data_IF_845626768442
#
_entry.id   IF_845626768442
#
_cell.length_a   1.000
_cell.length_b   1.000
_cell.length_c   1.000
_cell.angle_alpha   90.00
_cell.angle_beta   90.00
_cell.angle_gamma   90.00
#
_symmetry.space_group_name_H-M   'P 1'
#
loop_
_entity.id
_entity.type
_entity.pdbx_description
1 polymer ?
#
# COMPACT_ATOMS: atom_id res chain seq x y z
N UNK A 1 -16.74 13.79 8.61
CA UNK A 1 -16.36 12.36 8.05
C UNK A 1 -15.21 12.54 6.94
N UNK A 2 -13.97 11.81 7.76
CA UNK A 2 -12.72 12.27 6.79
C UNK A 2 -13.42 11.64 5.12
N UNK A 3 -13.15 12.13 4.25
CA UNK A 3 -12.93 11.60 3.03
C UNK A 3 -12.12 10.86 2.81
N UNK A 4 -12.18 9.22 3.03
CA UNK A 4 -11.01 8.34 2.62
C UNK A 4 -10.52 8.25 1.28
N UNK A 5 -9.64 8.33 0.63
CA UNK A 5 -9.67 7.83 -0.89
C UNK A 5 -9.93 6.46 -1.17
N UNK A 6 -10.28 5.96 -2.19
CA UNK A 6 -10.68 4.66 -2.27
C UNK A 6 -9.23 3.49 -2.36
N UNK A 7 -8.19 4.27 -2.37
CA UNK A 7 -6.66 3.37 -1.97
C UNK A 7 -6.87 3.05 -0.38
N UNK A 8 -6.81 4.32 0.23
CA UNK A 8 -6.83 4.14 1.91
C UNK A 8 -7.73 3.21 2.39
N UNK A 9 -8.85 2.98 1.95
CA UNK A 9 -10.25 1.96 1.82
C UNK A 9 -9.52 0.60 1.97
N UNK A 10 -9.03 0.38 0.23
CA UNK A 10 -8.36 -0.48 -0.08
C UNK A 10 -7.23 -1.32 1.19
N UNK A 11 -6.55 -0.13 1.54
CA UNK A 11 -5.31 -0.24 2.43
C UNK A 11 -5.90 -0.78 3.98
N UNK A 12 -6.90 0.05 4.31
CA UNK A 12 -7.56 -0.54 5.67
C UNK A 12 -8.38 -2.01 5.63
N UNK A 13 -9.33 -2.05 4.64
CA UNK A 13 -9.89 -2.94 4.23
C UNK A 13 -8.96 -4.98 4.47
N UNK A 14 -7.50 -3.93 3.66
CA UNK A 14 -6.90 -5.47 3.71
C UNK A 14 -5.94 -5.46 4.65
N UNK A 15 -5.89 -4.60 5.25
CA UNK A 15 -4.86 -4.30 6.34
C UNK A 15 -4.11 -5.41 7.47
N UNK A 16 -4.74 -6.05 8.01
CA UNK A 16 -4.41 -7.51 8.47
C UNK A 16 -3.88 -8.70 7.83
N UNK A 17 -4.51 -8.75 6.28
CA UNK A 17 -4.14 -9.64 5.49
C UNK A 17 -2.53 -9.36 5.18
N UNK A 18 -2.68 -8.02 4.96
CA UNK A 18 -0.86 -7.40 4.14
C UNK A 18 0.00 -7.56 5.71
N UNK A 19 0.13 -7.04 6.33
CA UNK A 19 0.34 -7.18 7.87
C UNK A 19 0.84 -8.80 8.10
N UNK A 20 -0.02 -9.94 7.84
CA UNK A 20 0.02 -11.20 7.66
C UNK A 20 1.51 -11.47 6.88
N UNK A 21 0.93 -11.34 5.87
CA UNK A 21 1.53 -12.23 4.47
C UNK A 21 3.03 -10.99 3.98
N UNK A 22 3.12 -9.82 4.03
CA UNK A 22 3.72 -8.85 3.60
C UNK A 22 4.21 -7.76 4.52
N UNK A 23 4.50 -7.90 5.95
CA UNK A 23 5.42 -7.08 6.43
C UNK A 23 6.49 -6.68 6.40
N UNK A 24 7.16 -5.83 6.50
CA UNK A 24 8.13 -5.10 6.06
C UNK A 24 8.38 -3.98 4.66
N UNK A 25 7.20 -4.92 3.84
CA UNK A 25 7.63 -4.47 2.40
C UNK A 25 6.23 -3.26 2.07
N UNK A 26 6.08 -2.61 0.85
CA UNK A 26 5.48 -1.57 0.31
C UNK A 26 4.42 -2.26 -0.23
N UNK A 27 3.19 -1.45 -0.21
CA UNK A 27 1.94 -1.27 -1.29
C UNK A 27 2.20 -0.08 -2.55
N UNK A 28 1.73 -0.42 -3.34
CA UNK A 28 1.03 0.47 -4.29
C UNK A 28 -0.22 0.34 -4.44
N UNK A 29 -1.18 1.12 -4.31
CA UNK A 29 -2.71 1.54 -4.45
C UNK A 29 -3.00 2.38 -5.39
N UNK A 30 -3.57 1.66 -6.65
CA UNK A 30 -4.51 2.74 -7.44
C UNK A 30 -5.76 2.50 -7.76
N UNK A 31 -6.69 4.05 -7.53
CA UNK A 31 -8.08 3.35 -7.73
C UNK A 31 -8.59 2.26 -7.00
N UNK A 32 -8.16 2.71 -5.63
CA UNK A 32 -8.77 1.24 -4.91
C UNK A 32 -7.95 -0.01 -5.25
N UNK A 33 -6.74 -0.73 -6.07
CA UNK A 33 -6.51 -1.40 -6.57
C UNK A 33 -5.20 -1.32 -6.35
N UNK A 34 -4.71 -2.68 -5.89
CA UNK A 34 -3.26 -3.47 -5.52
C UNK A 34 -2.71 -3.07 -6.84
N UNK A 35 -1.50 -2.43 -6.71
CA UNK A 35 -0.60 -2.68 -8.41
C UNK A 35 0.78 -3.35 -8.37
N UNK A 36 0.80 -3.34 -6.97
CA UNK A 36 2.54 -3.74 -6.91
C UNK A 36 2.69 -4.44 -5.05
N UNK A 37 2.96 -4.89 -4.91
CA UNK A 37 4.00 -5.69 -3.46
C UNK A 37 5.71 -5.70 -3.36
N UNK A 38 6.15 -5.30 -3.12
CA UNK A 38 7.64 -5.59 -3.03
C UNK A 38 8.36 -4.51 -1.92
N UNK A 39 9.80 -4.35 -1.75
CA UNK A 39 10.58 -4.03 -0.98
C UNK A 39 11.01 -2.67 -1.61
N UNK A 40 11.18 -1.86 -0.27
CA UNK A 40 11.47 -0.32 -0.44
C UNK A 40 12.24 0.08 -1.52
N UNK A 41 13.50 -0.69 -1.78
CA UNK A 41 14.27 -0.39 -3.21
C UNK A 41 13.76 -0.52 -4.33
N UNK A 42 12.37 -1.23 -4.33
CA UNK A 42 11.94 -1.62 -6.09
C UNK A 42 10.22 -0.25 -6.27
N UNK A 43 10.19 0.20 -4.45
CA UNK A 43 9.25 1.16 -5.21
C UNK A 43 8.97 2.28 -6.04
N UNK A 44 10.32 3.01 -6.87
CA UNK A 44 10.38 3.46 -8.12
C UNK A 44 9.93 2.65 -9.24
N UNK A 45 10.20 0.89 -9.09
CA UNK A 45 9.43 0.64 -10.08
C UNK A 45 8.28 0.45 -10.25
N UNK A 46 7.63 -0.12 -8.95
CA UNK A 46 6.31 0.23 -8.91
C UNK A 46 5.44 1.04 -9.03
N UNK A 47 5.49 2.48 -8.52
CA UNK A 47 5.34 3.76 -8.67
C UNK A 47 5.17 4.15 -10.26
N UNK A 48 6.43 3.50 -11.26
CA UNK A 48 6.53 3.60 -12.55
C UNK A 48 5.07 3.18 -13.18
N UNK A 49 5.23 1.70 -13.00
CA UNK A 49 4.29 0.55 -13.46
C UNK A 49 3.04 1.10 -13.17
N UNK A 50 2.42 1.51 -11.54
CA UNK A 50 1.13 2.62 -11.69
C UNK A 50 0.74 3.56 -12.13
N UNK A 51 1.79 4.54 -12.64
CA UNK A 51 1.75 5.73 -13.69
C UNK A 51 1.16 5.43 -14.98
N UNK A 52 2.11 4.31 -15.57
CA UNK A 52 1.86 3.93 -16.99
C UNK A 52 0.89 3.54 -17.29
N UNK A 53 -0.21 2.46 -15.84
CA UNK A 53 -1.28 1.40 -15.82
C UNK A 53 -2.60 3.16 -15.94
N UNK A 54 -2.50 4.20 -14.98
CA UNK A 54 -3.26 4.59 -14.47
C UNK A 54 -2.89 6.16 -14.26
N UNK A 55 -2.68 6.70 -15.80
CA UNK A 55 -1.97 8.47 -16.06
C UNK A 55 -2.31 9.37 -15.30
N UNK A 56 -3.60 9.13 -14.66
CA UNK A 56 -4.76 10.64 -14.18
C UNK A 56 -5.10 10.02 -12.85
N UNK A 57 -4.54 9.42 -12.44
CA UNK A 57 -4.63 9.13 -10.75
C UNK A 57 -3.08 8.94 -10.30
N UNK A 58 -3.29 9.97 -8.98
CA UNK A 58 -2.27 9.49 -8.24
C UNK A 58 -2.41 8.20 -7.00
N UNK A 59 -1.02 7.43 -7.22
CA UNK A 59 -0.86 5.93 -6.69
C UNK A 59 -0.74 6.58 -4.47
N UNK A 60 -1.29 5.67 -4.00
CA UNK A 60 -0.75 5.64 -2.57
C UNK A 60 0.18 4.62 -2.48
N UNK A 61 1.51 5.04 -2.32
CA UNK A 61 2.40 3.99 -1.66
C UNK A 61 2.86 4.55 -0.28
N UNK A 62 2.62 3.18 0.11
CA UNK A 62 2.39 3.20 2.16
C UNK A 62 3.33 1.92 2.65
N UNK A 63 4.01 1.91 3.49
CA UNK A 63 4.91 1.13 3.86
C UNK A 63 4.00 -0.18 5.08
N UNK A 64 3.91 -1.24 4.76
CA UNK A 64 3.04 -2.55 5.02
C UNK A 64 3.96 -3.25 6.65
N UNK A 65 3.22 -2.27 7.85
CA UNK A 65 4.34 -2.60 9.10
C UNK A 65 4.26 -4.16 9.62
N UNK A 66 5.22 -4.81 10.03
CA UNK A 66 5.17 -5.76 10.76
C UNK A 66 4.73 -6.08 11.71
N UNK A 67 4.56 -7.56 11.67
CA UNK A 67 3.32 -7.74 13.21
C UNK A 67 4.06 -6.88 14.70
N UNK A 68 5.13 -7.54 14.42
CA UNK A 68 6.52 -6.80 15.98
C UNK A 68 5.92 -5.69 15.98
N UNK A 69 5.95 -4.81 15.13
CA UNK A 69 5.74 -3.41 14.98
C UNK A 69 4.36 -2.70 15.35
N UNK A 70 3.42 -3.47 15.41
CA UNK A 70 2.26 -3.30 15.67
C UNK A 70 1.74 -3.81 17.50
N UNK A 71 3.05 -4.18 17.99
CA UNK A 71 2.59 -4.42 19.30
C UNK A 71 2.91 -3.80 20.15
N UNK A 72 4.42 -2.38 19.41
CA UNK A 72 5.03 -1.32 19.98
C UNK A 72 3.87 -0.41 20.13
N UNK A 73 2.75 -0.34 19.77
CA UNK A 73 2.18 0.62 19.33
C UNK A 73 1.06 0.59 20.81
N UNK A 74 1.16 -0.14 21.68
CA UNK A 74 -0.37 -0.67 23.04
C UNK A 74 0.58 -0.44 24.48
#
# INVERSE_FOLDING_TARGET
MAYKSKNDAYFSEHFETLVDNHGGKWIVIVNGKKIAIGYKHELSKMLKKAREKYPNETPLAAPIPRKEELQCIL
#
